data_IF_902866507190
#
_entry.id   IF_902866507190
#
_cell.length_a   1.000
_cell.length_b   1.000
_cell.length_c   1.000
_cell.angle_alpha   90.00
_cell.angle_beta   90.00
_cell.angle_gamma   90.00
#
_symmetry.space_group_name_H-M   'P 1'
#
loop_
_entity.id
_entity.type
_entity.pdbx_description
1 polymer ?
#
# COMPACT_ATOMS: atom_id res chain seq x y z
N UNK A 1 -24.23 11.62 -8.73
CA UNK A 1 -24.81 11.44 -10.27
C UNK A 1 -24.23 10.18 -11.10
N UNK A 2 -22.84 11.05 -11.18
CA UNK A 2 -22.01 10.21 -11.87
C UNK A 2 -21.76 9.15 -11.85
N UNK A 3 -22.19 8.38 -10.13
CA UNK A 3 -22.02 6.75 -10.44
C UNK A 3 -23.23 5.85 -11.19
N UNK A 4 -23.97 6.00 -11.46
CA UNK A 4 -24.84 5.94 -12.80
C UNK A 4 -25.05 6.38 -14.19
N UNK A 5 -24.06 7.27 -14.35
CA UNK A 5 -24.03 8.01 -15.77
C UNK A 5 -22.78 8.15 -16.36
N UNK A 6 -22.80 7.92 -17.53
CA UNK A 6 -21.17 8.17 -18.00
C UNK A 6 -20.51 7.13 -17.28
N UNK A 7 -20.86 5.86 -17.06
CA UNK A 7 -20.18 5.07 -16.75
C UNK A 7 -20.25 3.73 -18.13
N UNK A 8 -18.72 2.99 -18.50
CA UNK A 8 -18.64 2.24 -18.92
C UNK A 8 -19.70 1.40 -18.37
N UNK A 9 -20.40 -0.24 -18.86
CA UNK A 9 -21.47 -0.53 -18.34
C UNK A 9 -21.57 -2.16 -19.05
N UNK A 10 -21.03 -1.91 -20.58
CA UNK A 10 -20.91 -3.16 -21.00
C UNK A 10 -19.46 -2.84 -22.12
N UNK A 11 -18.78 -4.26 -22.45
CA UNK A 11 -17.31 -4.21 -23.24
C UNK A 11 -17.98 -3.48 -24.78
N UNK A 12 -16.54 -2.83 -25.12
CA UNK A 12 -16.73 -1.86 -26.60
C UNK A 12 -15.20 -2.84 -27.40
N UNK A 13 -15.72 -3.06 -28.52
CA UNK A 13 -14.44 -3.46 -29.30
C UNK A 13 -14.36 -2.49 -30.29
N UNK A 14 -13.54 -2.24 -30.91
CA UNK A 14 -12.68 -1.36 -31.92
C UNK A 14 -13.12 -2.05 -32.99
N UNK A 15 -13.65 -1.67 -34.37
CA UNK A 15 -13.97 -2.01 -35.64
C UNK A 15 -13.93 -0.54 -36.62
N UNK A 16 -12.83 -0.62 -37.48
CA UNK A 16 -12.72 0.43 -38.36
C UNK A 16 -12.18 1.59 -37.57
N UNK A 17 -11.43 2.00 -36.57
CA UNK A 17 -10.97 2.70 -35.64
C UNK A 17 -12.27 3.01 -35.10
N UNK A 18 -13.58 3.17 -34.79
CA UNK A 18 -14.24 3.28 -34.20
C UNK A 18 -14.79 2.48 -32.84
N UNK A 19 -14.78 2.68 -31.47
CA UNK A 19 -15.41 1.51 -30.51
C UNK A 19 -17.03 1.64 -30.98
N UNK A 20 -17.19 0.21 -30.82
CA UNK A 20 -19.08 0.09 -30.63
C UNK A 20 -19.26 -1.53 -29.52
N UNK A 21 -20.21 -1.17 -28.98
CA UNK A 21 -20.58 -2.16 -27.91
C UNK A 21 -20.52 -3.31 -28.54
N UNK A 22 -20.21 -4.37 -27.52
CA UNK A 22 -19.85 -5.98 -28.08
C UNK A 22 -20.65 -6.60 -26.86
N UNK A 23 -20.62 -8.11 -26.94
CA UNK A 23 -20.95 -8.97 -25.65
C UNK A 23 -19.52 -9.43 -24.80
N UNK A 24 -19.63 -9.57 -24.19
CA UNK A 24 -18.47 -10.27 -23.43
C UNK A 24 -17.91 -10.86 -24.04
N UNK A 25 -18.54 -12.41 -24.73
CA UNK A 25 -17.90 -13.30 -24.97
C UNK A 25 -17.08 -12.84 -26.86
N UNK A 26 -17.57 -12.01 -27.18
CA UNK A 26 -16.93 -11.39 -28.31
C UNK A 26 -15.72 -10.31 -27.83
N UNK A 27 -15.59 -9.42 -26.88
CA UNK A 27 -14.61 -9.03 -26.17
C UNK A 27 -13.57 -9.59 -25.50
N UNK A 28 -13.84 -10.82 -24.56
CA UNK A 28 -12.97 -11.75 -24.53
C UNK A 28 -11.89 -12.32 -25.64
N UNK A 29 -13.25 -12.73 -26.47
CA UNK A 29 -12.08 -13.20 -27.81
C UNK A 29 -11.67 -12.51 -28.50
N UNK A 30 -11.98 -11.27 -28.60
CA UNK A 30 -10.90 -10.66 -29.13
C UNK A 30 -9.52 -10.08 -28.68
N UNK A 31 -9.20 -10.12 -26.83
CA UNK A 31 -8.64 -9.74 -26.09
C UNK A 31 -7.49 -10.97 -25.88
N UNK A 32 -8.25 -12.25 -26.21
CA UNK A 32 -7.26 -13.60 -26.17
C UNK A 32 -6.60 -13.42 -27.28
N UNK A 33 -7.25 -13.24 -28.51
CA UNK A 33 -6.77 -13.40 -30.19
C UNK A 33 -5.41 -12.11 -30.34
N UNK A 34 -5.59 -10.73 -29.44
CA UNK A 34 -4.03 -9.80 -29.17
C UNK A 34 -3.37 -10.38 -28.54
N UNK A 35 -3.69 -11.30 -27.44
CA UNK A 35 -3.04 -11.52 -26.27
C UNK A 35 -1.75 -13.09 -27.00
N UNK A 36 -2.12 -13.31 -27.64
CA UNK A 36 -1.71 -15.09 -28.30
C UNK A 36 -0.39 -14.68 -29.15
N UNK A 37 0.69 -15.25 -28.60
CA UNK A 37 1.77 -15.11 -29.24
C UNK A 37 2.80 -13.80 -29.13
N UNK A 38 2.40 -12.74 -28.43
CA UNK A 38 2.45 -11.38 -27.61
C UNK A 38 3.99 -11.34 -26.41
N UNK A 39 4.51 -10.48 -26.39
CA UNK A 39 4.90 -10.44 -24.74
C UNK A 39 3.66 -9.46 -24.13
N UNK A 40 3.70 -10.21 -23.64
CA UNK A 40 2.53 -9.59 -22.37
C UNK A 40 3.14 -9.34 -20.77
N UNK A 41 2.30 -8.14 -20.18
CA UNK A 41 3.18 -7.15 -19.21
C UNK A 41 1.59 -7.08 -18.27
N UNK A 42 1.10 -8.05 -17.31
CA UNK A 42 0.01 -7.36 -16.71
C UNK A 42 0.30 -6.85 -15.21
N UNK A 43 -0.31 -5.56 -15.52
CA UNK A 43 -0.44 -4.22 -14.29
C UNK A 43 -1.69 -4.73 -13.60
N UNK A 44 -1.34 -4.52 -12.29
CA UNK A 44 -2.68 -4.11 -11.30
C UNK A 44 -2.73 -3.32 -9.65
N UNK A 45 -3.52 -1.99 -10.06
CA UNK A 45 -3.29 -1.85 -8.89
C UNK A 45 -3.95 -1.97 -7.42
N UNK A 46 -3.36 -1.12 -6.48
CA UNK A 46 -3.51 -2.02 -5.05
C UNK A 46 -5.05 -1.35 -4.53
N UNK A 47 -5.88 -0.67 -5.54
CA UNK A 47 -7.20 -0.93 -5.53
C UNK A 47 -8.13 -2.10 -5.95
N UNK A 48 -7.34 -3.27 -6.83
CA UNK A 48 -7.70 -4.28 -7.16
C UNK A 48 -8.21 -5.38 -6.31
N UNK A 49 -9.19 -5.48 -6.09
CA UNK A 49 -9.33 -6.92 -5.18
C UNK A 49 -8.32 -8.61 -5.43
N UNK A 50 -8.03 -9.17 -4.45
CA UNK A 50 -6.75 -10.14 -4.27
C UNK A 50 -7.42 -11.18 -5.39
N UNK A 51 -8.63 -11.61 -5.43
CA UNK A 51 -8.92 -12.62 -6.52
C UNK A 51 -8.50 -11.77 -7.93
N UNK A 52 -8.78 -10.61 -8.00
CA UNK A 52 -8.70 -10.41 -9.84
C UNK A 52 -7.38 -10.41 -9.66
N UNK A 53 -6.38 -9.64 -8.99
CA UNK A 53 -4.89 -9.54 -9.18
C UNK A 53 -4.35 -11.15 -9.07
N UNK A 54 -4.58 -12.27 -7.88
CA UNK A 54 -4.48 -13.68 -8.04
C UNK A 54 -4.92 -13.96 -9.86
N UNK A 55 -5.93 -13.72 -10.16
CA UNK A 55 -6.45 -13.88 -11.45
C UNK A 55 -5.40 -13.96 -12.49
N UNK A 56 -5.10 -12.35 -12.58
CA UNK A 56 -4.36 -11.52 -13.87
C UNK A 56 -3.27 -12.56 -13.68
N UNK A 57 -2.58 -12.48 -12.62
CA UNK A 57 -1.06 -13.66 -12.54
C UNK A 57 -1.29 -14.69 -13.05
N UNK A 58 -2.10 -15.54 -12.42
CA UNK A 58 -2.35 -16.60 -13.36
C UNK A 58 -2.78 -16.97 -15.10
N UNK A 59 -3.30 -15.83 -15.52
CA UNK A 59 -3.46 -15.70 -16.75
C UNK A 59 -1.81 -15.48 -17.33
N UNK A 60 -1.14 -14.51 -16.99
CA UNK A 60 -0.50 -14.08 -17.46
C UNK A 60 1.07 -15.03 -17.53
N UNK A 61 0.89 -15.09 -16.91
CA UNK A 61 2.14 -16.87 -16.08
C UNK A 61 1.72 -17.60 -17.02
N UNK A 62 0.56 -18.12 -17.62
CA UNK A 62 0.10 -18.85 -18.65
C UNK A 62 0.43 -18.88 -20.07
N UNK A 63 0.43 -16.97 -20.33
CA UNK A 63 1.28 -17.08 -21.44
C UNK A 63 2.08 -16.17 -21.56
N UNK A 64 3.23 -16.88 -20.53
CA UNK A 64 4.87 -16.99 -20.91
C UNK A 64 5.02 -15.05 -20.48
N UNK A 65 4.30 -14.20 -20.29
CA UNK A 65 4.19 -13.06 -19.51
C UNK A 65 4.74 -12.33 -17.87
N UNK A 66 4.81 -11.48 -17.32
CA UNK A 66 5.28 -10.90 -16.61
C UNK A 66 4.16 -10.34 -15.85
N UNK A 67 4.27 -9.78 -14.45
CA UNK A 67 3.32 -9.29 -13.84
C UNK A 67 3.74 -8.06 -12.78
N UNK A 68 3.21 -6.90 -12.82
CA UNK A 68 3.70 -5.93 -11.39
C UNK A 68 2.67 -5.35 -11.07
N UNK A 69 2.97 -5.20 -10.22
CA UNK A 69 1.67 -4.62 -9.06
C UNK A 69 2.33 -3.14 -8.06
N UNK A 70 3.89 -2.97 -7.80
CA UNK A 70 4.44 -2.16 -6.99
C UNK A 70 4.00 -1.07 -7.51
N UNK A 71 4.07 0.28 -6.18
CA UNK A 71 4.20 1.39 -6.84
C UNK A 71 5.50 1.60 -7.37
N UNK A 72 5.87 2.56 -8.40
CA UNK A 72 6.57 2.98 -9.41
C UNK A 72 7.55 3.33 -8.29
N UNK A 73 9.15 2.86 -8.43
CA UNK A 73 10.30 3.13 -7.69
C UNK A 73 10.21 2.84 -5.92
N UNK A 74 9.41 1.67 -5.64
CA UNK A 74 8.96 0.94 -4.61
C UNK A 74 10.40 -0.14 -4.35
N UNK A 75 10.73 0.24 -3.15
CA UNK A 75 12.45 -0.48 -2.55
C UNK A 75 12.04 -1.81 -1.59
N UNK A 76 11.05 -2.86 -2.33
CA UNK A 76 10.82 -4.01 -1.65
C UNK A 76 11.63 -4.92 -1.64
N UNK A 77 12.06 -5.75 -0.78
CA UNK A 77 13.28 -6.33 -0.28
C UNK A 77 12.32 -7.63 -0.99
N UNK A 78 13.37 -8.85 -2.11
CA UNK A 78 13.02 -9.85 -2.51
C UNK A 78 13.23 -11.27 -1.62
N UNK A 79 11.99 -11.97 -0.90
CA UNK A 79 12.36 -12.97 0.00
C UNK A 79 12.01 -13.16 0.98
N UNK A 80 11.93 -12.52 1.75
CA UNK A 80 11.17 -11.71 3.07
C UNK A 80 9.78 -11.24 2.88
N UNK A 81 8.70 -11.64 3.15
CA UNK A 81 7.22 -11.24 2.63
C UNK A 81 6.98 -10.61 3.56
N UNK A 82 7.52 -10.77 5.13
CA UNK A 82 6.79 -10.10 6.49
C UNK A 82 7.69 -8.72 6.12
N UNK A 83 8.33 -8.34 5.67
CA UNK A 83 9.14 -7.00 5.20
C UNK A 83 8.22 -6.17 4.51
N UNK A 84 7.37 -6.69 3.37
CA UNK A 84 6.29 -5.86 2.67
C UNK A 84 4.64 -5.76 3.47
N UNK A 85 4.65 -6.91 3.41
CA UNK A 85 2.75 -7.65 4.43
C UNK A 85 2.77 -7.00 5.54
N UNK A 86 3.62 -6.94 6.44
CA UNK A 86 3.77 -6.81 7.61
C UNK A 86 3.34 -7.68 8.16
N UNK A 87 3.52 -7.54 9.98
CA UNK A 87 3.29 -7.86 11.08
C UNK A 87 2.00 -7.97 11.89
N UNK A 88 1.67 -6.92 11.71
CA UNK A 88 0.36 -5.58 12.42
C UNK A 88 -1.25 -6.48 11.39
N UNK A 89 -2.05 -6.86 12.28
CA UNK A 89 -3.34 -6.54 11.59
C UNK A 89 -3.57 -5.40 12.12
N UNK A 90 -4.85 -5.03 10.72
CA UNK A 90 -5.25 -3.49 10.92
C UNK A 90 -6.35 -3.56 12.54
N UNK A 91 -6.18 -4.92 13.31
CA UNK A 91 -7.21 -4.70 14.44
C UNK A 91 -6.11 -4.32 15.64
N UNK A 92 -5.21 -4.36 15.36
CA UNK A 92 -4.19 -4.41 16.59
C UNK A 92 -4.02 -2.87 16.71
N UNK A 93 -4.64 -1.83 16.04
CA UNK A 93 -4.97 -0.40 16.18
C UNK A 93 -5.38 0.01 16.94
N UNK A 94 -6.86 -1.14 17.28
CA UNK A 94 -7.99 -0.95 18.04
C UNK A 94 -7.51 -0.85 19.75
N UNK A 95 -6.25 -1.19 19.97
CA UNK A 95 -5.30 -1.65 21.66
C UNK A 95 -4.49 -0.80 21.56
N UNK A 96 -3.76 -0.47 20.31
CA UNK A 96 -3.00 0.23 20.61
C UNK A 96 -2.71 1.34 21.92
N UNK A 97 -0.87 1.31 22.25
CA UNK A 97 -0.49 2.15 23.20
C UNK A 97 0.06 3.10 22.57
N UNK A 98 0.91 2.75 21.42
CA UNK A 98 1.54 4.08 20.45
C UNK A 98 1.78 3.32 19.22
N UNK A 99 1.79 4.69 18.41
CA UNK A 99 1.54 4.30 16.67
C UNK A 99 2.80 5.06 15.84
N UNK A 100 3.31 4.97 15.43
CA UNK A 100 4.23 5.51 14.75
C UNK A 100 4.18 5.57 13.19
N UNK A 101 3.87 6.81 12.86
CA UNK A 101 3.87 7.01 11.30
C UNK A 101 5.37 6.95 10.23
N UNK A 102 5.68 6.95 9.49
CA UNK A 102 7.18 6.54 8.56
C UNK A 102 6.54 6.89 7.05
N UNK A 103 6.87 8.48 6.83
CA UNK A 103 6.33 8.87 5.57
C UNK A 103 5.18 8.18 5.05
N UNK A 104 3.96 8.36 5.70
CA UNK A 104 2.43 8.67 5.32
C UNK A 104 1.43 9.54 5.65
N UNK A 105 0.82 9.45 4.97
CA UNK A 105 -0.71 10.42 5.13
C UNK A 105 -1.81 9.73 5.46
N UNK A 106 -2.43 8.63 6.64
CA UNK A 106 -2.96 7.67 6.26
C UNK A 106 -4.29 8.82 6.37
N UNK A 107 -4.71 9.93 6.37
CA UNK A 107 -6.15 10.85 5.88
C UNK A 107 -6.52 10.51 4.49
N UNK A 108 -5.17 10.56 3.47
CA UNK A 108 -5.19 10.89 2.00
C UNK A 108 -5.42 9.39 2.04
N UNK A 109 -4.13 8.24 2.28
CA UNK A 109 -3.82 6.82 1.61
C UNK A 109 -4.78 6.35 2.34
N UNK A 110 -5.19 6.32 3.30
CA UNK A 110 -6.32 5.00 4.07
C UNK A 110 -7.45 5.54 5.19
N UNK A 111 -8.06 6.15 4.49
CA UNK A 111 -9.37 7.10 5.33
C UNK A 111 -9.39 5.96 6.82
N UNK A 112 -10.26 5.14 6.42
CA UNK A 112 -10.59 3.54 7.41
C UNK A 112 -9.45 3.72 8.39
N UNK A 113 -8.43 3.18 7.66
CA UNK A 113 -7.45 3.32 8.71
C UNK A 113 -7.25 4.30 9.57
N UNK A 114 -7.37 5.70 9.22
CA UNK A 114 -6.84 6.59 9.63
C UNK A 114 -8.15 7.14 10.83
N UNK A 115 -9.31 6.84 10.30
CA UNK A 115 -10.27 6.32 11.82
C UNK A 115 -9.91 5.30 12.58
N UNK A 116 -9.29 4.59 12.33
CA UNK A 116 -9.05 3.87 13.82
C UNK A 116 -7.72 4.17 14.41
N UNK A 117 -6.98 4.72 13.76
CA UNK A 117 -5.91 5.77 14.25
C UNK A 117 -6.07 6.45 15.60
N UNK A 118 -7.09 7.72 14.92
CA UNK A 118 -8.02 8.55 15.39
C UNK A 118 -8.74 8.03 16.55
N UNK A 119 -9.26 6.65 16.87
CA UNK A 119 -10.00 6.29 17.62
C UNK A 119 -9.12 5.43 19.27
N UNK A 120 -8.11 5.05 18.31
CA UNK A 120 -6.85 4.56 19.46
C UNK A 120 -6.19 6.06 20.10
N UNK A 121 -5.92 7.28 19.28
CA UNK A 121 -5.23 8.19 19.81
C UNK A 121 -6.66 8.60 21.02
N UNK A 122 -8.43 9.01 20.65
CA UNK A 122 -9.01 9.20 21.53
C UNK A 122 -9.39 8.15 22.85
N UNK A 123 -8.82 6.89 22.93
CA UNK A 123 -8.47 6.10 24.00
C UNK A 123 -6.76 6.31 24.66
N UNK A 124 -6.38 7.18 24.27
CA UNK A 124 -4.88 7.63 24.85
C UNK A 124 -3.70 7.08 23.97
N UNK A 125 -3.68 6.24 23.11
CA UNK A 125 -2.88 6.30 22.01
C UNK A 125 -1.50 7.79 22.00
N UNK A 126 -0.43 7.28 22.14
CA UNK A 126 0.38 8.44 21.69
C UNK A 126 0.70 8.12 20.31
N UNK A 127 0.56 9.38 19.75
CA UNK A 127 1.10 9.23 17.97
C UNK A 127 2.49 9.98 17.81
N UNK A 128 3.68 9.26 16.58
CA UNK A 128 4.23 9.91 16.53
C UNK A 128 4.30 10.01 14.47
N UNK A 129 4.94 10.76 14.51
CA UNK A 129 5.21 11.22 12.86
C UNK A 129 6.56 11.20 12.60
N UNK A 130 7.04 10.38 11.25
CA UNK A 130 8.45 10.69 10.76
C UNK A 130 8.21 11.39 9.37
N UNK A 131 8.00 12.44 8.84
CA UNK A 131 7.56 13.09 7.97
C UNK A 131 7.08 13.86 7.78
N UNK A 132 6.58 14.91 6.76
CA UNK A 132 6.30 16.28 6.48
C UNK A 132 4.96 16.24 7.44
N UNK A 133 5.10 17.76 7.69
CA UNK A 133 3.66 17.86 8.63
C UNK A 133 2.46 17.57 7.90
N UNK A 134 0.70 17.16 8.58
CA UNK A 134 0.14 16.93 7.84
C UNK A 134 -1.49 17.10 9.01
N UNK A 135 -2.34 17.67 8.92
CA UNK A 135 -3.67 17.37 9.12
C UNK A 135 -3.99 16.08 9.16
N UNK A 136 -4.04 14.93 10.29
CA UNK A 136 -4.18 13.69 10.52
C UNK A 136 -5.92 13.63 11.39
N UNK A 137 -6.38 14.87 11.52
CA UNK A 137 -7.48 14.92 12.65
C UNK A 137 -7.44 14.83 14.32
N UNK A 138 -6.29 14.36 14.32
CA UNK A 138 -5.62 14.04 16.06
C UNK A 138 -4.32 14.65 16.51
N UNK A 139 -3.93 14.91 17.35
CA UNK A 139 -2.97 15.68 18.03
C UNK A 139 -1.63 14.55 17.50
N UNK A 140 -0.69 14.52 17.35
CA UNK A 140 0.78 13.97 17.41
C UNK A 140 2.11 14.58 17.58
N UNK A 141 3.03 13.64 18.37
CA UNK A 141 4.69 14.10 18.16
C UNK A 141 5.16 14.04 16.86
N UNK A 142 5.96 15.24 15.73
CA UNK A 142 6.75 14.91 15.04
C UNK A 142 8.21 15.08 15.66
N UNK A 143 8.35 13.61 14.79
CA UNK A 143 9.85 13.35 15.22
C UNK A 143 10.77 14.21 14.29
N UNK A 144 10.35 15.13 13.48
CA UNK A 144 11.43 15.12 12.13
C UNK A 144 10.83 14.54 10.56
N UNK A 145 11.44 15.27 9.59
CA UNK A 145 10.63 15.15 8.24
C UNK A 145 11.89 13.97 7.41
N UNK A 146 12.97 14.13 8.06
CA UNK A 146 14.41 12.89 7.28
C UNK A 146 14.25 11.71 7.71
N UNK A 147 15.34 11.42 7.15
CA UNK A 147 16.15 9.88 7.63
C UNK A 147 17.00 10.57 8.73
N UNK A 148 17.72 11.10 9.10
CA UNK A 148 18.00 11.53 10.70
C UNK A 148 17.18 11.14 12.03
N UNK A 149 16.35 12.25 11.46
CA UNK A 149 15.08 11.79 12.52
C UNK A 149 14.80 10.23 12.82
N UNK A 150 14.75 9.50 11.42
CA UNK A 150 14.05 8.10 11.56
C UNK A 150 15.24 7.53 12.52
N UNK A 151 16.14 7.63 12.13
CA UNK A 151 17.43 6.91 12.60
C UNK A 151 17.62 7.01 13.77
N UNK A 152 17.36 8.87 14.51
CA UNK A 152 17.16 9.12 15.48
C UNK A 152 16.34 8.54 16.93
N UNK A 153 15.46 8.27 16.07
CA UNK A 153 14.37 7.70 16.59
C UNK A 153 14.50 6.18 17.21
N UNK A 154 14.91 5.29 16.37
CA UNK A 154 15.74 4.18 15.99
C UNK A 154 16.95 3.57 17.12
N UNK A 155 17.47 4.86 17.02
CA UNK A 155 18.74 4.93 18.30
C UNK A 155 18.12 4.96 19.95
N UNK A 156 17.06 6.35 19.81
CA UNK A 156 16.12 6.29 21.14
C UNK A 156 14.99 5.60 21.57
N UNK A 157 14.93 4.14 20.73
CA UNK A 157 13.72 3.57 20.54
C UNK A 157 13.79 2.40 22.13
N UNK A 158 13.14 2.60 23.40
CA UNK A 158 12.69 1.83 23.94
C UNK A 158 11.44 0.53 23.71
N UNK A 159 11.03 -0.06 24.72
CA UNK A 159 10.12 -0.75 24.57
C UNK A 159 8.92 -0.62 25.11
N UNK A 160 7.52 -0.43 24.21
CA UNK A 160 6.43 0.10 24.98
C UNK A 160 5.40 -1.02 24.36
N UNK A 161 4.43 -1.64 25.00
CA UNK A 161 3.64 -2.52 25.28
C UNK A 161 2.45 -1.85 24.02
N UNK A 162 2.55 -2.52 23.20
CA UNK A 162 1.13 -2.20 22.25
C UNK A 162 1.44 -1.24 21.06
N UNK A 163 2.82 -0.85 20.61
CA UNK A 163 3.15 -0.19 19.66
C UNK A 163 3.08 -0.95 18.26
N UNK A 164 2.44 -0.01 17.55
CA UNK A 164 2.62 -0.60 15.94
C UNK A 164 2.93 0.78 14.99
N UNK A 165 4.14 0.37 14.25
CA UNK A 165 4.86 0.97 12.97
C UNK A 165 4.51 0.97 11.83
N UNK A 166 4.05 1.86 11.09
CA UNK A 166 3.16 1.99 10.02
C UNK A 166 4.13 2.75 8.97
N UNK A 167 4.30 2.09 7.70
CA UNK A 167 5.32 2.86 6.92
C UNK A 167 4.55 3.10 5.81
N UNK A 168 4.56 4.04 4.77
CA UNK A 168 3.87 4.38 3.74
C UNK A 168 4.88 3.92 2.55
N UNK A 169 4.19 3.81 1.27
CA UNK A 169 4.84 3.01 0.34
C UNK A 169 5.68 4.26 -0.29
N UNK A 170 5.49 5.90 -0.07
CA UNK A 170 6.22 6.85 -0.38
C UNK A 170 7.85 6.86 0.08
N UNK A 171 7.59 6.20 1.29
CA UNK A 171 8.80 6.64 1.73
C UNK A 171 9.63 5.79 1.52
N UNK A 172 9.09 4.95 0.58
CA UNK A 172 10.20 3.44 0.11
C UNK A 172 10.09 3.73 -1.21
N UNK A 173 9.80 4.71 -2.19
CA UNK A 173 10.24 4.25 -3.56
C UNK A 173 11.41 5.37 -3.78
N UNK A 174 12.11 6.14 -2.67
CA UNK A 174 12.87 6.76 -3.09
C UNK A 174 14.62 5.86 -3.18
N UNK A 175 15.37 6.98 -3.52
CA UNK A 175 16.83 5.85 -3.76
C UNK A 175 17.24 4.88 -2.37
N UNK A 176 17.06 4.98 -1.11
CA UNK A 176 17.31 4.20 0.18
C UNK A 176 16.21 3.83 0.86
N UNK A 177 14.86 3.94 -0.41
CA UNK A 177 13.93 3.23 0.49
C UNK A 177 13.76 2.19 1.31
N UNK A 178 14.83 1.09 0.82
CA UNK A 178 15.21 -0.54 1.24
C UNK A 178 15.84 0.01 2.77
N UNK A 179 16.64 1.14 2.96
CA UNK A 179 17.25 1.70 4.16
C UNK A 179 15.56 2.09 5.02
N UNK A 180 15.24 2.76 4.81
CA UNK A 180 14.07 3.36 5.02
C UNK A 180 13.03 2.37 5.24
N UNK A 181 12.91 1.13 5.05
CA UNK A 181 12.26 -0.19 5.49
C UNK A 181 12.66 -0.90 6.51
N UNK A 182 14.00 -0.84 6.67
CA UNK A 182 14.88 -1.54 7.55
C UNK A 182 14.88 -0.75 8.83
N UNK A 183 15.09 0.09 8.86
CA UNK A 183 14.67 1.37 10.10
C UNK A 183 13.46 1.10 10.74
N UNK A 184 12.20 1.15 9.78
CA UNK A 184 11.46 0.97 10.37
C UNK A 184 11.23 -0.59 10.96
N UNK A 185 11.30 -1.77 10.66
CA UNK A 185 10.83 -2.53 10.72
C UNK A 185 12.20 -2.61 12.04
N UNK A 186 13.73 -1.97 12.11
CA UNK A 186 14.20 -2.22 13.78
C UNK A 186 13.66 -1.11 14.35
N UNK A 187 12.98 -0.28 14.07
CA UNK A 187 12.14 0.57 15.28
C UNK A 187 11.09 -0.32 16.06
N UNK A 188 10.30 -1.18 15.22
CA UNK A 188 9.45 -2.05 15.48
C UNK A 188 9.63 -2.94 16.43
N UNK A 189 10.64 -3.54 16.17
CA UNK A 189 11.25 -4.75 17.00
C UNK A 189 11.71 -4.07 18.13
N UNK A 190 12.92 -2.85 18.14
CA UNK A 190 12.86 -2.60 19.28
C UNK A 190 11.78 -2.37 20.56
N UNK A 191 11.09 -2.20 19.99
CA UNK A 191 10.16 -1.55 20.49
C UNK A 191 9.13 -2.23 20.82
N UNK A 192 9.24 -3.90 20.91
CA UNK A 192 8.54 -5.37 20.92
C UNK A 192 7.34 -4.76 20.42
N UNK A 193 6.86 -4.19 19.21
CA UNK A 193 5.82 -3.34 18.26
C UNK A 193 5.74 -4.66 17.08
N UNK A 194 4.41 -3.90 16.18
CA UNK A 194 4.70 -4.94 15.20
C UNK A 194 4.65 -3.57 13.98
N UNK A 195 4.39 -4.13 12.62
CA UNK A 195 4.94 -3.53 11.53
C UNK A 195 3.97 -3.69 11.02
N UNK A 196 3.89 -2.72 9.88
CA UNK A 196 2.70 -2.32 8.81
C UNK A 196 2.91 -1.50 7.76
N UNK A 197 3.07 -2.23 6.50
CA UNK A 197 3.73 -1.22 4.84
C UNK A 197 1.73 -0.69 4.84
N UNK A 198 1.72 0.43 4.45
CA UNK A 198 0.17 1.03 3.88
C UNK A 198 0.75 1.60 2.20
#
# INVERSE_FOLDING_TARGET
>A
DGLRRQRLDVPYVRENGKLRKASWSEALGTAAAALKGTKVLGLVGDLAPVEAAFSLKRMIESLGGSVECRTDGARLPAGNRSAYVGTAAIADLDTAKRIVLIGTNPRNEAPVLNARIRKAWLNGAAVTVVGPDADLTYDYTSAGADRAALKALVAAAEPVEGTVVIVGQGAITEADGTAVLAHAMALADKMGGKFLVL
#
